data_IF_277390643808
#
_entry.id   IF_277390643808
#
_cell.length_a   1.000
_cell.length_b   1.000
_cell.length_c   1.000
_cell.angle_alpha   90.00
_cell.angle_beta   90.00
_cell.angle_gamma   90.00
#
_symmetry.space_group_name_H-M   'P 1'
#
loop_
_entity.id
_entity.type
_entity.pdbx_description
1 polymer ?
#
# COMPACT_ATOMS: atom_id res chain seq x y z
N UNK A 1 30.53 2.85 -40.08
CA UNK A 1 29.57 4.05 -39.79
C UNK A 1 28.27 3.96 -39.23
N UNK A 2 28.09 3.29 -38.00
CA UNK A 2 26.71 2.81 -37.58
C UNK A 2 26.47 3.77 -36.73
N UNK A 3 25.38 4.26 -36.76
CA UNK A 3 24.68 5.92 -36.14
C UNK A 3 24.03 5.00 -34.73
N UNK A 4 24.68 5.79 -33.49
CA UNK A 4 23.70 5.15 -32.27
C UNK A 4 22.50 6.10 -32.62
N UNK A 5 21.57 5.13 -32.67
CA UNK A 5 20.48 5.93 -32.15
C UNK A 5 20.20 6.43 -30.23
N UNK A 6 19.87 7.61 -30.41
CA UNK A 6 19.48 7.86 -29.21
C UNK A 6 18.22 7.11 -28.97
N UNK A 7 18.01 6.63 -28.24
CA UNK A 7 16.66 5.98 -27.44
C UNK A 7 16.61 7.16 -26.52
N UNK A 8 15.67 7.90 -27.04
CA UNK A 8 14.92 8.99 -26.23
C UNK A 8 14.08 8.67 -24.63
N UNK A 9 14.01 9.56 -24.02
CA UNK A 9 14.09 8.88 -22.36
C UNK A 9 12.86 9.06 -22.11
N UNK A 10 11.90 7.88 -22.14
CA UNK A 10 10.96 7.93 -21.85
C UNK A 10 10.25 9.02 -20.75
N UNK A 11 9.16 9.56 -20.39
CA UNK A 11 8.80 10.40 -18.91
C UNK A 11 8.92 8.96 -18.14
N UNK A 12 9.60 9.77 -17.18
CA UNK A 12 9.85 8.79 -15.87
C UNK A 12 8.11 8.67 -15.15
N UNK A 13 8.28 7.46 -14.97
CA UNK A 13 7.04 7.11 -14.19
C UNK A 13 7.39 7.58 -12.36
N UNK A 14 6.31 6.96 -11.92
CA UNK A 14 6.23 7.61 -10.45
C UNK A 14 6.81 6.79 -9.62
N UNK A 15 7.09 5.66 -10.40
CA UNK A 15 7.68 4.50 -10.11
C UNK A 15 9.51 4.41 -10.30
N UNK A 16 9.96 5.43 -11.51
CA UNK A 16 11.05 5.87 -11.60
C UNK A 16 11.85 6.73 -10.76
N UNK A 17 10.60 7.56 -9.91
CA UNK A 17 11.15 8.68 -8.90
C UNK A 17 11.48 8.04 -7.45
N UNK A 18 11.25 7.04 -7.16
CA UNK A 18 11.48 6.18 -6.07
C UNK A 18 12.67 4.97 -6.24
N UNK A 19 12.92 4.81 -7.57
CA UNK A 19 14.41 4.21 -6.96
C UNK A 19 15.72 5.32 -7.68
N UNK A 20 15.30 6.48 -7.97
CA UNK A 20 16.89 7.31 -7.83
C UNK A 20 16.82 8.24 -6.90
N UNK A 21 17.80 7.78 -6.10
CA UNK A 21 17.95 8.59 -5.23
C UNK A 21 18.98 9.92 -5.12
N UNK A 22 18.85 10.53 -6.64
CA UNK A 22 19.22 11.80 -7.02
C UNK A 22 18.60 13.08 -6.29
N UNK A 23 18.03 12.80 -5.56
CA UNK A 23 16.77 13.86 -4.84
C UNK A 23 16.64 14.11 -3.33
N UNK A 24 17.76 13.18 -2.63
CA UNK A 24 17.91 13.52 -1.55
C UNK A 24 17.19 12.14 -0.89
N UNK A 25 17.43 11.15 -1.05
CA UNK A 25 16.37 10.13 -0.02
C UNK A 25 17.21 9.80 1.43
N UNK A 26 16.23 8.96 2.16
CA UNK A 26 16.24 9.08 3.44
C UNK A 26 18.75 8.78 3.72
N UNK A 27 19.32 9.64 4.79
CA UNK A 27 20.10 9.75 5.55
C UNK A 27 20.52 7.82 6.37
N UNK A 28 19.27 7.98 6.94
CA UNK A 28 19.62 6.69 7.88
C UNK A 28 17.91 5.60 7.65
N UNK A 29 18.43 4.21 7.99
CA UNK A 29 17.03 3.72 8.04
C UNK A 29 17.38 2.80 9.19
N UNK A 30 16.65 1.96 9.70
CA UNK A 30 16.86 1.38 10.92
C UNK A 30 16.88 -0.38 10.71
N UNK A 31 18.20 -1.14 11.10
CA UNK A 31 18.48 -2.59 10.66
C UNK A 31 18.50 -3.15 12.49
N UNK A 32 17.56 -4.16 12.31
CA UNK A 32 18.22 -5.18 13.36
C UNK A 32 18.72 -4.75 14.52
N UNK A 33 18.21 -3.51 14.87
CA UNK A 33 18.67 -3.04 16.44
C UNK A 33 19.05 -1.83 16.65
N UNK A 34 19.57 -0.93 15.31
CA UNK A 34 20.20 -0.08 15.49
C UNK A 34 19.63 0.79 13.98
N UNK A 35 19.65 2.43 14.18
CA UNK A 35 20.17 3.03 12.88
C UNK A 35 21.28 2.85 11.72
N UNK A 36 21.39 2.29 10.81
CA UNK A 36 22.32 2.39 9.93
C UNK A 36 22.21 3.48 8.49
N UNK A 37 23.51 4.28 7.87
CA UNK A 37 23.29 4.77 7.31
C UNK A 37 22.78 4.34 6.18
N UNK A 38 21.82 4.76 5.47
CA UNK A 38 21.07 4.21 4.22
C UNK A 38 21.88 3.67 2.78
N UNK A 39 23.13 4.26 2.99
CA UNK A 39 24.04 4.13 1.41
C UNK A 39 24.83 2.75 1.92
N UNK A 40 24.69 2.71 2.85
CA UNK A 40 25.47 0.75 4.05
C UNK A 40 24.29 -0.38 3.70
N UNK A 41 23.21 0.21 4.31
CA UNK A 41 22.38 -1.48 4.06
C UNK A 41 22.48 -1.74 2.78
N UNK A 42 23.28 -2.96 2.72
CA UNK A 42 23.49 -4.21 1.64
C UNK A 42 23.00 -5.60 2.22
N UNK A 43 22.80 -6.04 1.05
CA UNK A 43 22.17 -7.81 1.05
C UNK A 43 23.36 -8.28 0.37
N UNK A 44 23.72 -9.75 1.02
CA UNK A 44 24.59 -10.41 0.02
C UNK A 44 23.89 -11.45 -0.70
N UNK A 45 24.20 -10.98 -2.21
CA UNK A 45 23.65 -11.40 -3.61
C UNK A 45 23.24 -13.23 -3.10
N UNK A 46 23.18 -13.84 -2.43
CA UNK A 46 22.76 -15.07 -2.31
C UNK A 46 21.89 -15.38 -1.36
N UNK A 47 21.33 -14.32 -0.68
CA UNK A 47 20.26 -13.82 0.27
C UNK A 47 19.13 -13.13 -0.34
N UNK A 48 19.53 -12.80 -1.50
CA UNK A 48 18.40 -11.43 -2.42
C UNK A 48 17.03 -12.48 -2.61
N UNK A 49 17.19 -13.64 -3.04
CA UNK A 49 16.48 -14.64 -3.12
C UNK A 49 15.25 -14.64 -2.00
N UNK A 50 15.62 -15.46 -1.11
CA UNK A 50 15.14 -15.44 0.21
C UNK A 50 13.92 -14.30 0.90
N UNK A 51 15.12 -13.18 0.79
CA UNK A 51 15.26 -12.09 1.56
C UNK A 51 13.39 -11.64 0.45
N UNK A 52 13.49 -11.43 -0.52
CA UNK A 52 12.08 -11.28 -1.54
C UNK A 52 11.18 -12.20 -1.08
N UNK A 53 11.54 -13.06 -1.66
CA UNK A 53 10.42 -14.52 -1.79
C UNK A 53 9.89 -14.68 -0.42
N UNK A 54 10.68 -14.85 0.45
CA UNK A 54 10.20 -15.49 2.08
C UNK A 54 9.55 -13.79 3.05
N UNK A 55 9.76 -12.75 2.53
CA UNK A 55 9.80 -11.46 3.32
C UNK A 55 8.38 -10.90 3.68
N UNK A 56 8.21 -10.08 4.55
CA UNK A 56 6.61 -10.05 4.73
C UNK A 56 6.89 -8.14 5.32
N UNK A 57 5.82 -7.14 4.61
CA UNK A 57 6.52 -6.03 4.56
C UNK A 57 4.92 -5.43 5.06
N UNK A 58 5.40 -4.05 6.04
CA UNK A 58 3.93 -3.27 6.03
C UNK A 58 4.15 -1.86 4.82
N UNK A 59 2.69 -1.26 4.91
CA UNK A 59 3.31 0.28 4.47
C UNK A 59 2.24 1.32 4.98
N UNK A 60 3.32 1.91 5.69
CA UNK A 60 2.35 2.91 6.62
C UNK A 60 3.34 4.45 6.22
N UNK A 61 2.05 5.54 6.73
CA UNK A 61 2.47 6.88 6.00
C UNK A 61 1.93 7.94 7.40
N UNK A 62 3.07 8.77 7.67
CA UNK A 62 3.33 9.85 8.63
C UNK A 62 2.87 11.12 7.61
N UNK A 63 1.77 11.44 7.67
CA UNK A 63 1.89 13.12 7.69
C UNK A 63 2.11 13.68 8.42
N UNK A 64 2.14 15.09 7.68
CA UNK A 64 2.42 16.34 8.37
C UNK A 64 1.29 16.96 8.91
N UNK A 65 1.33 17.42 10.16
CA UNK A 65 0.03 18.01 11.20
C UNK A 65 -0.22 19.59 10.38
N UNK A 66 -1.87 19.56 9.88
CA UNK A 66 -2.59 20.51 9.92
C UNK A 66 -2.04 21.76 10.23
N UNK A 67 -1.06 22.02 11.64
CA UNK A 67 -0.22 23.01 12.28
C UNK A 67 0.90 23.21 11.47
N UNK A 68 1.73 21.75 11.06
CA UNK A 68 2.72 21.85 10.09
C UNK A 68 4.10 21.61 11.28
N UNK A 69 3.98 21.16 12.98
CA UNK A 69 4.93 21.11 14.07
C UNK A 69 5.02 19.14 14.01
N UNK A 70 4.35 18.78 13.39
CA UNK A 70 4.62 17.16 13.56
C UNK A 70 4.45 16.78 12.39
N UNK A 71 4.84 15.14 12.42
CA UNK A 71 4.77 14.36 11.58
C UNK A 71 3.50 13.55 12.33
N UNK A 72 2.47 12.63 11.90
CA UNK A 72 1.49 11.89 12.33
C UNK A 72 1.39 10.86 11.48
N UNK A 73 1.88 9.47 12.26
CA UNK A 73 2.19 8.04 12.04
C UNK A 73 0.45 7.78 11.68
N UNK A 74 0.36 7.28 10.78
CA UNK A 74 -1.42 6.49 10.92
C UNK A 74 -1.53 5.32 11.12
N UNK A 75 -2.45 4.86 12.12
CA UNK A 75 -2.51 3.50 12.39
C UNK A 75 -1.29 2.78 12.97
N UNK A 76 -0.18 3.44 13.43
CA UNK A 76 1.01 2.65 13.26
C UNK A 76 1.04 0.92 14.09
N UNK A 77 0.16 1.05 15.15
CA UNK A 77 0.08 -0.02 15.82
C UNK A 77 -0.04 -1.10 15.44
N UNK A 78 -1.57 -0.77 14.76
CA UNK A 78 -2.54 -2.12 13.65
C UNK A 78 -1.20 -2.42 12.66
N UNK A 79 -0.73 -1.62 11.73
CA UNK A 79 0.12 -2.21 10.79
C UNK A 79 1.44 -2.66 11.17
N UNK A 80 1.75 -2.23 12.55
CA UNK A 80 2.54 -3.53 13.04
C UNK A 80 2.27 -4.68 13.75
N UNK A 81 1.23 -4.84 14.26
CA UNK A 81 0.54 -5.99 14.48
C UNK A 81 -0.07 -6.72 13.12
N UNK A 82 -0.40 -6.13 12.04
CA UNK A 82 -0.55 -6.98 11.21
C UNK A 82 0.62 -7.64 10.24
N UNK A 83 2.10 -6.86 10.13
CA UNK A 83 3.41 -7.77 10.45
C UNK A 83 3.70 -8.84 10.73
N UNK A 84 2.97 -8.58 12.12
CA UNK A 84 3.60 -10.08 13.05
C UNK A 84 2.85 -10.97 12.83
N UNK A 85 1.50 -10.52 12.67
CA UNK A 85 0.52 -11.49 11.71
C UNK A 85 0.82 -12.17 10.78
N UNK A 86 1.27 -11.63 9.47
CA UNK A 86 1.78 -12.14 8.17
C UNK A 86 3.11 -12.66 8.74
N UNK A 87 3.84 -12.10 9.21
CA UNK A 87 4.86 -13.09 9.61
C UNK A 87 4.50 -14.70 10.20
N UNK A 88 3.90 -14.51 11.05
CA UNK A 88 3.51 -15.55 11.83
C UNK A 88 3.10 -17.08 10.60
N UNK A 89 2.26 -16.12 9.92
CA UNK A 89 1.64 -16.89 8.66
C UNK A 89 2.75 -17.30 7.92
N UNK A 90 4.04 -17.36 7.57
CA UNK A 90 4.82 -17.61 6.97
C UNK A 90 6.01 -18.10 8.10
N UNK A 91 5.66 -18.30 9.21
CA UNK A 91 6.69 -18.74 9.35
C UNK A 91 8.08 -17.61 10.20
N UNK A 92 8.36 -16.76 10.10
CA UNK A 92 9.23 -15.59 10.43
C UNK A 92 9.09 -15.03 11.40
N UNK A 93 10.29 -15.43 12.53
CA UNK A 93 10.11 -15.28 14.18
C UNK A 93 10.99 -13.95 13.74
N UNK A 94 10.11 -13.05 14.27
CA UNK A 94 10.44 -11.30 14.21
C UNK A 94 11.16 -11.64 16.06
N UNK A 95 12.48 -11.10 16.46
CA UNK A 95 12.71 -11.41 17.63
C UNK A 95 13.07 -9.99 18.68
N UNK A 96 11.84 -9.50 17.71
CA UNK A 96 11.87 -7.91 18.40
C UNK A 96 10.29 -8.02 18.65
N UNK A 97 10.20 -7.45 19.96
CA UNK A 97 8.64 -6.92 20.41
C UNK A 97 8.07 -5.95 19.72
N UNK A 98 6.68 -5.73 19.55
CA UNK A 98 6.14 -4.54 18.84
C UNK A 98 6.36 -3.07 19.41
N UNK A 99 6.89 -3.07 20.66
CA UNK A 99 6.86 -1.85 21.06
C UNK A 99 8.91 -1.54 20.23
N UNK A 100 9.87 -2.05 20.74
CA UNK A 100 10.79 -1.84 20.10
C UNK A 100 10.89 -1.48 18.40
N UNK A 101 9.69 -2.46 17.50
CA UNK A 101 9.63 -1.97 16.17
C UNK A 101 8.59 -0.48 15.88
N UNK A 102 8.11 -0.04 16.95
CA UNK A 102 7.00 1.18 16.81
C UNK A 102 8.51 2.35 17.39
N UNK A 103 9.08 1.76 18.69
CA UNK A 103 10.05 3.02 18.72
C UNK A 103 11.32 3.15 17.64
N UNK A 104 11.65 1.85 16.81
CA UNK A 104 12.54 2.12 15.87
C UNK A 104 11.94 2.82 14.39
N UNK A 105 10.25 3.18 14.55
CA UNK A 105 10.09 3.64 13.28
C UNK A 105 9.53 5.24 13.62
N UNK A 106 9.33 5.57 14.41
CA UNK A 106 9.80 6.83 15.49
C UNK A 106 11.36 7.12 15.40
N UNK A 107 12.29 6.50 15.67
CA UNK A 107 14.00 7.08 15.41
C UNK A 107 14.09 7.22 14.15
N UNK A 108 13.71 6.45 13.31
CA UNK A 108 13.65 6.55 11.74
C UNK A 108 13.41 8.02 11.26
N UNK A 109 11.73 8.50 11.64
CA UNK A 109 10.83 9.55 11.07
C UNK A 109 12.04 10.98 11.86
N UNK A 110 12.83 10.56 13.07
CA UNK A 110 13.26 11.91 13.59
C UNK A 110 14.93 12.05 13.20
N UNK A 111 15.58 10.34 12.50
CA UNK A 111 16.54 11.14 12.63
C UNK A 111 16.76 11.20 10.83
N UNK A 112 16.22 11.26 10.15
CA UNK A 112 15.63 11.74 8.96
C UNK A 112 15.50 13.28 8.53
N UNK A 113 15.18 13.82 9.64
CA UNK A 113 14.07 15.42 9.57
C UNK A 113 13.37 15.61 8.78
N UNK A 114 12.50 14.56 8.43
CA UNK A 114 11.31 14.88 7.70
C UNK A 114 10.61 15.72 7.88
N UNK A 115 10.07 16.79 7.07
CA UNK A 115 9.15 18.40 6.91
C UNK A 115 8.03 17.92 5.80
N UNK A 116 8.29 16.77 5.17
CA UNK A 116 7.41 16.45 4.37
C UNK A 116 6.14 14.46 4.59
N UNK A 117 5.53 14.60 3.94
CA UNK A 117 4.58 13.43 4.45
C UNK A 117 5.38 12.32 3.91
N UNK A 118 5.70 11.34 4.79
CA UNK A 118 6.37 9.82 4.46
C UNK A 118 5.60 8.92 4.37
N UNK A 119 6.52 7.61 3.35
CA UNK A 119 6.19 6.49 3.34
C UNK A 119 7.16 5.70 3.91
N UNK A 120 6.54 4.93 4.40
CA UNK A 120 7.61 4.35 5.77
C UNK A 120 7.15 2.35 5.64
N UNK A 121 8.82 1.72 5.39
CA UNK A 121 8.18 0.37 5.07
C UNK A 121 9.19 -0.72 6.08
N UNK A 122 8.35 -1.22 7.17
CA UNK A 122 8.67 -1.72 8.04
C UNK A 122 8.59 -3.34 6.73
N UNK A 123 9.89 -4.40 7.47
CA UNK A 123 10.09 -5.24 6.44
C UNK A 123 11.01 -5.96 7.08
N UNK A 124 10.64 -7.39 7.34
CA UNK A 124 11.25 -8.46 7.60
C UNK A 124 11.31 -10.09 6.85
N UNK A 125 12.23 -10.22 7.14
CA UNK A 125 12.80 -11.32 6.10
C UNK A 125 13.91 -12.13 6.68
N UNK A 126 13.85 -13.75 6.12
CA UNK A 126 15.05 -14.55 6.78
C UNK A 126 16.42 -13.90 6.34
N UNK A 127 17.49 -13.86 7.43
CA UNK A 127 18.61 -13.18 6.98
C UNK A 127 19.49 -15.03 7.08
N UNK A 128 21.05 -14.50 6.29
CA UNK A 128 22.19 -14.86 5.80
C UNK A 128 22.13 -15.86 4.88
N UNK A 129 22.90 -16.71 4.17
CA UNK A 129 22.94 -17.29 3.15
C UNK A 129 22.18 -18.59 2.76
N UNK A 130 21.15 -18.85 2.19
CA UNK A 130 20.58 -19.69 2.62
C UNK A 130 21.18 -20.74 0.67
N UNK A 131 21.99 -21.71 0.99
CA UNK A 131 22.34 -22.51 -0.07
C UNK A 131 21.17 -23.39 -0.78
N UNK A 132 20.41 -24.01 0.03
CA UNK A 132 20.45 -25.65 -0.31
C UNK A 132 18.38 -26.18 0.13
N UNK A 133 18.25 -24.95 0.84
CA UNK A 133 16.84 -25.28 1.17
C UNK A 133 15.79 -24.34 1.12
N UNK A 134 14.93 -24.35 0.29
CA UNK A 134 13.44 -23.60 0.23
C UNK A 134 12.46 -23.24 1.74
N UNK A 135 12.63 -23.82 2.72
CA UNK A 135 12.28 -23.27 4.33
C UNK A 135 14.27 -23.17 4.56
N UNK A 136 13.56 -21.82 5.05
CA UNK A 136 15.67 -21.25 6.38
C UNK A 136 14.98 -21.75 7.35
N UNK A 137 15.17 -22.96 7.46
CA UNK A 137 14.82 -23.43 9.04
C UNK A 137 16.04 -23.09 9.96
N UNK A 138 15.63 -22.33 11.08
CA UNK A 138 17.25 -21.93 12.22
C UNK A 138 17.86 -20.45 11.48
N UNK A 139 17.04 -19.90 10.29
CA UNK A 139 17.77 -18.68 9.81
C UNK A 139 17.27 -17.38 10.90
N UNK A 140 18.01 -16.89 11.20
CA UNK A 140 17.39 -15.31 11.72
C UNK A 140 16.71 -14.81 11.14
N UNK A 141 15.67 -13.82 11.62
CA UNK A 141 15.09 -12.80 10.90
C UNK A 141 16.40 -11.58 11.27
N UNK A 142 15.92 -10.95 9.99
CA UNK A 142 16.25 -9.37 9.79
C UNK A 142 15.07 -8.50 9.61
N UNK A 143 15.46 -7.25 10.01
CA UNK A 143 14.07 -6.59 10.34
C UNK A 143 14.71 -5.09 9.87
N UNK A 144 14.16 -4.26 8.90
CA UNK A 144 14.44 -3.21 8.63
C UNK A 144 13.47 -2.53 8.36
N UNK A 145 13.75 -1.22 8.80
CA UNK A 145 12.68 0.35 8.13
C UNK A 145 13.07 1.02 7.79
N UNK A 146 12.58 1.04 6.79
CA UNK A 146 12.75 1.43 5.54
C UNK A 146 11.80 2.89 5.39
N UNK A 147 12.25 3.93 4.57
CA UNK A 147 11.05 5.15 4.61
C UNK A 147 11.87 6.12 3.54
N UNK A 148 11.02 6.76 2.92
CA UNK A 148 10.78 7.77 1.99
C UNK A 148 9.75 8.58 1.85
N UNK A 149 9.98 10.39 1.59
CA UNK A 149 9.29 11.44 1.26
C UNK A 149 8.06 10.88 -0.17
N UNK A 150 6.91 10.81 0.53
CA UNK A 150 5.96 10.52 -0.36
C UNK A 150 4.85 11.39 -0.21
N UNK A 151 3.97 12.33 -1.47
CA UNK A 151 3.08 13.54 -0.88
C UNK A 151 1.92 12.64 -0.70
N UNK A 152 1.32 13.19 -0.28
CA UNK A 152 -0.16 13.22 -0.21
C UNK A 152 -1.33 13.40 -1.55
N UNK A 153 -1.85 12.56 -2.08
CA UNK A 153 -3.12 12.90 -2.99
C UNK A 153 -4.22 13.72 -2.29
N UNK A 154 -4.72 13.38 -0.92
CA UNK A 154 -5.59 13.85 -0.18
C UNK A 154 -6.07 15.04 -0.82
N UNK A 155 -7.62 15.66 -1.26
CA UNK A 155 -7.41 17.14 -1.22
C UNK A 155 -7.52 17.37 -2.85
N UNK A 156 -6.68 16.67 -3.76
CA UNK A 156 -6.74 17.49 -4.98
C UNK A 156 -7.53 16.22 -5.94
N UNK A 157 -7.92 17.39 -7.04
CA UNK A 157 -8.53 16.81 -7.94
C UNK A 157 -7.54 15.44 -8.80
N UNK A 158 -8.30 14.71 -8.79
CA UNK A 158 -7.23 13.23 -9.25
C UNK A 158 -8.38 11.66 -9.72
N UNK A 159 -7.93 11.30 -10.59
CA UNK A 159 -8.80 10.13 -10.98
C UNK A 159 -8.06 8.97 -12.04
N UNK A 160 -8.29 7.98 -11.76
CA UNK A 160 -7.45 6.98 -12.67
C UNK A 160 -8.42 6.50 -13.52
N UNK A 161 -7.71 5.78 -15.26
CA UNK A 161 -8.78 4.57 -15.98
C UNK A 161 -8.00 3.24 -15.35
N UNK A 162 -9.08 2.48 -14.86
CA UNK A 162 -8.76 0.67 -14.58
C UNK A 162 -9.26 -0.06 -15.80
N UNK A 163 -8.80 -1.25 -15.71
CA UNK A 163 -9.25 -2.46 -16.50
C UNK A 163 -9.52 -3.47 -15.67
N UNK A 164 -10.45 -4.09 -15.21
CA UNK A 164 -9.97 -5.63 -15.52
C UNK A 164 -9.05 -6.58 -16.01
N UNK A 165 -8.07 -7.21 -15.28
CA UNK A 165 -6.98 -7.62 -15.84
C UNK A 165 -7.40 -9.31 -16.30
N UNK A 166 -6.84 -10.03 -17.14
CA UNK A 166 -6.66 -11.04 -17.07
C UNK A 166 -6.24 -11.93 -16.21
N UNK A 167 -5.41 -11.39 -15.03
CA UNK A 167 -4.90 -11.72 -14.27
C UNK A 167 -5.74 -12.25 -13.02
N UNK A 168 -5.81 -13.72 -12.75
CA UNK A 168 -6.77 -13.99 -11.51
C UNK A 168 -5.58 -13.44 -10.26
N UNK A 169 -6.73 -13.17 -9.39
CA UNK A 169 -5.94 -12.78 -7.62
C UNK A 169 -5.49 -13.66 -7.41
N UNK A 170 -4.19 -14.17 -6.81
CA UNK A 170 -3.75 -15.23 -5.48
C UNK A 170 -5.30 -15.40 -4.76
N UNK A 171 -5.28 -16.78 -4.12
CA UNK A 171 -6.70 -17.56 -3.73
C UNK A 171 -5.35 -18.21 -2.25
N UNK A 172 -6.72 -18.02 -0.95
CA UNK A 172 -6.29 -18.68 0.50
C UNK A 172 -5.12 -20.34 0.71
N UNK A 173 -5.87 -20.93 -0.64
CA UNK A 173 -5.27 -22.26 -1.08
C UNK A 173 -3.44 -22.11 -1.93
N UNK A 174 -3.56 -20.74 -2.29
CA UNK A 174 -2.00 -21.37 -3.16
C UNK A 174 -1.32 -20.23 -2.71
N UNK A 175 -1.43 -18.86 -2.48
CA UNK A 175 -0.52 -18.13 -2.13
C UNK A 175 -2.01 -16.81 -1.11
N UNK A 176 -1.73 -17.08 0.64
CA UNK A 176 -2.80 -16.67 1.34
C UNK A 176 -3.02 -14.77 0.87
N UNK A 177 -4.06 -13.98 0.46
CA UNK A 177 -4.22 -12.54 0.27
C UNK A 177 -4.19 -12.05 1.48
N UNK A 178 -4.35 -12.32 2.52
CA UNK A 178 -4.06 -11.47 3.88
C UNK A 178 -2.85 -11.54 4.24
N UNK A 179 -1.85 -12.08 3.85
CA UNK A 179 -0.23 -12.23 4.69
C UNK A 179 0.23 -10.93 3.60
N UNK A 180 0.81 -10.25 3.59
CA UNK A 180 1.14 -8.99 2.88
C UNK A 180 2.47 -9.29 2.99
N UNK A 181 3.05 -10.71 1.92
CA UNK A 181 4.21 -10.71 1.44
C UNK A 181 4.61 -10.24 0.32
N UNK A 182 5.88 -9.66 -0.16
CA UNK A 182 6.52 -9.26 -1.44
C UNK A 182 6.09 -10.61 -2.49
N UNK A 183 6.02 -11.84 -2.32
CA UNK A 183 5.91 -12.48 -3.10
C UNK A 183 4.63 -12.76 -3.63
N UNK A 184 3.83 -12.40 -3.03
CA UNK A 184 1.71 -12.19 -3.52
C UNK A 184 2.06 -11.03 -3.91
N UNK A 185 2.70 -9.66 -4.07
CA UNK A 185 2.48 -8.45 -5.04
C UNK A 185 2.95 -8.49 -6.30
N UNK A 186 3.83 -9.87 -6.96
CA UNK A 186 3.88 -10.24 -7.91
C UNK A 186 2.90 -10.53 -8.80
N UNK A 187 1.94 -11.23 -8.52
CA UNK A 187 0.46 -11.26 -9.44
C UNK A 187 0.18 -9.49 -9.69
N UNK A 188 -0.06 -8.62 -8.80
CA UNK A 188 -0.26 -7.58 -9.05
C UNK A 188 0.51 -6.73 -10.12
N UNK A 189 2.01 -7.62 -9.87
CA UNK A 189 2.89 -6.48 -10.66
C UNK A 189 2.72 -7.18 -12.48
N UNK A 190 2.17 -8.60 -12.45
CA UNK A 190 1.87 -9.06 -13.86
C UNK A 190 0.68 -8.22 -14.51
N UNK A 191 -0.23 -8.11 -13.78
CA UNK A 191 -1.78 -7.22 -14.04
C UNK A 191 -1.58 -5.42 -13.99
N UNK A 192 -0.27 -5.38 -13.65
CA UNK A 192 -0.26 -3.93 -13.81
C UNK A 192 0.37 -3.73 -15.28
N UNK A 193 1.31 -4.49 -15.71
CA UNK A 193 2.52 -4.82 -17.21
C UNK A 193 0.83 -4.55 -18.07
N UNK A 194 0.03 -5.60 -17.75
CA UNK A 194 -1.22 -5.97 -18.84
C UNK A 194 -1.94 -4.60 -19.34
N UNK A 195 -2.26 -3.70 -17.79
CA UNK A 195 -3.06 -2.67 -17.52
C UNK A 195 -2.39 -1.39 -18.29
N UNK A 196 -1.25 -1.45 -18.11
CA UNK A 196 -0.07 -0.07 -18.57
C UNK A 196 -0.21 -0.48 -20.61
N UNK A 197 0.27 -1.78 -20.70
CA UNK A 197 0.22 -1.74 -21.95
C UNK A 197 -0.74 -1.83 -23.11
N UNK A 198 -1.85 -1.87 -22.48
CA UNK A 198 -3.12 -1.24 -22.52
C UNK A 198 -3.62 -0.08 -22.52
N UNK A 199 -3.01 0.90 -21.89
CA UNK A 199 -3.25 2.01 -21.92
C UNK A 199 -4.23 2.47 -20.97
N UNK A 200 -4.13 1.66 -19.63
CA UNK A 200 -4.73 1.79 -18.65
C UNK A 200 -3.75 2.13 -16.97
N UNK A 201 -3.69 2.74 -16.40
CA UNK A 201 -3.75 3.40 -15.09
C UNK A 201 -2.96 2.07 -14.24
N UNK A 202 -4.00 1.41 -13.81
CA UNK A 202 -4.34 0.42 -12.87
C UNK A 202 -5.03 -0.74 -13.31
N UNK A 203 -5.32 -2.00 -12.85
CA UNK A 203 -5.62 -3.29 -13.37
C UNK A 203 -6.81 -3.41 -11.85
N UNK A 204 -7.97 -4.26 -12.03
CA UNK A 204 -8.52 -4.60 -10.96
C UNK A 204 -8.72 -6.13 -11.53
N UNK A 205 -8.68 -6.42 -10.69
CA UNK A 205 -8.06 -8.36 -10.54
C UNK A 205 -9.75 -8.94 -9.97
N UNK A 206 -10.03 -9.84 -10.72
CA UNK A 206 -10.90 -10.82 -9.92
C UNK A 206 -10.41 -12.14 -9.37
N UNK A 207 -11.50 -12.40 -8.81
CA UNK A 207 -10.94 -13.83 -7.91
C UNK A 207 -11.42 -15.01 -8.73
N UNK A 208 -11.07 -16.35 -7.63
CA UNK A 208 -11.17 -17.74 -8.76
C UNK A 208 -12.71 -17.51 -8.68
N UNK A 209 -13.47 -16.89 -8.69
CA UNK A 209 -15.06 -17.31 -8.77
C UNK A 209 -15.16 -16.02 -9.51
N UNK A 210 -14.56 -15.08 -10.22
CA UNK A 210 -15.10 -14.32 -11.25
C UNK A 210 -15.37 -12.83 -10.68
N UNK A 211 -15.32 -13.27 -9.16
CA UNK A 211 -15.94 -11.31 -8.44
C UNK A 211 -14.70 -10.63 -8.56
N UNK A 212 -15.13 -9.29 -8.16
CA UNK A 212 -14.07 -8.57 -7.89
C UNK A 212 -13.54 -8.97 -6.57
N UNK A 213 -12.42 -8.66 -6.78
CA UNK A 213 -11.00 -8.45 -5.50
C UNK A 213 -10.79 -7.42 -4.85
N UNK A 214 -9.59 -7.21 -5.71
CA UNK A 214 -9.14 -5.93 -5.49
C UNK A 214 -7.81 -5.34 -6.50
N UNK A 215 -7.35 -4.37 -6.35
CA UNK A 215 -6.61 -3.82 -7.61
C UNK A 215 -4.98 -4.17 -6.87
N UNK A 216 -3.46 -3.70 -7.78
CA UNK A 216 -2.54 -4.50 -7.22
C UNK A 216 -1.85 -4.20 -5.40
N UNK A 217 -2.54 -3.03 -5.19
CA UNK A 217 -1.81 -2.57 -3.72
C UNK A 217 -2.77 -1.76 -3.19
N UNK A 218 -3.93 -2.39 -3.52
CA UNK A 218 -5.02 -1.57 -2.93
C UNK A 218 -6.91 -1.89 -2.89
N UNK A 219 -7.75 -2.17 -1.72
CA UNK A 219 -8.56 -2.50 -2.03
C UNK A 219 -9.65 -1.76 -2.83
N UNK A 220 -10.51 -2.16 -3.16
CA UNK A 220 -11.84 -1.19 -4.15
C UNK A 220 -13.05 -1.46 -3.79
N UNK A 221 -13.96 -0.75 -3.83
CA UNK A 221 -15.52 0.34 -3.11
C UNK A 221 -16.09 0.96 -5.04
N UNK A 222 -17.54 -0.02 -4.99
CA UNK A 222 -18.35 1.18 -5.62
C UNK A 222 -19.52 1.65 -4.71
N UNK A 223 -20.30 2.79 -5.74
CA UNK A 223 -21.22 3.50 -4.95
C UNK A 223 -22.17 3.06 -5.99
N UNK A 224 -23.48 2.54 -5.90
CA UNK A 224 -24.45 2.36 -6.51
C UNK A 224 -25.84 3.09 -5.90
N UNK A 225 -26.46 3.30 -6.72
CA UNK A 225 -28.06 4.09 -6.18
C UNK A 225 -28.07 4.62 -4.18
N UNK A 226 -27.05 4.96 -4.07
CA UNK A 226 -26.51 5.53 -2.62
C UNK A 226 -25.89 4.57 -1.82
N UNK A 227 -25.44 3.32 -2.07
CA UNK A 227 -24.86 2.51 -1.64
C UNK A 227 -23.84 2.10 -2.00
N UNK A 228 -22.88 2.08 -1.02
CA UNK A 228 -21.29 1.97 -0.96
C UNK A 228 -21.21 0.12 -0.51
N UNK A 229 -20.38 -0.33 -1.81
CA UNK A 229 -20.04 -1.55 -1.88
C UNK A 229 -18.89 -2.11 -1.62
N UNK A 230 -18.16 -3.22 -1.32
CA UNK A 230 -16.70 -3.21 -1.18
C UNK A 230 -16.71 -5.14 -1.27
N UNK A 231 -15.90 -5.85 -1.70
CA UNK A 231 -15.23 -6.86 -1.83
C UNK A 231 -15.17 -7.53 -0.04
N UNK A 232 -15.87 -8.66 0.27
CA UNK A 232 -15.45 -8.84 1.46
C UNK A 232 -14.43 -9.85 1.81
N UNK A 233 -13.88 -9.62 2.97
CA UNK A 233 -12.23 -10.36 3.24
C UNK A 233 -11.97 -11.63 3.01
N UNK A 234 -13.26 -12.59 2.12
CA UNK A 234 -13.00 -13.80 1.94
C UNK A 234 -13.00 -13.66 0.40
N UNK A 235 -13.10 -12.88 -0.39
CA UNK A 235 -12.82 -12.21 -2.20
C UNK A 235 -12.14 -12.41 -2.22
N UNK A 236 -10.69 -12.69 -1.78
CA UNK A 236 -8.84 -12.61 -2.48
C UNK A 236 -8.38 -11.10 -1.70
N UNK A 237 -8.93 -10.29 -0.99
CA UNK A 237 -7.82 -9.07 -0.45
C UNK A 237 -7.51 -9.41 0.96
N UNK A 238 -6.43 -8.38 1.15
CA UNK A 238 -5.76 -7.64 1.75
C UNK A 238 -6.54 -7.31 2.91
N UNK A 239 -6.83 -7.59 4.11
CA UNK A 239 -7.20 -7.05 5.24
C UNK A 239 -6.68 -6.14 5.59
N UNK A 240 -7.25 -4.43 4.78
CA UNK A 240 -6.61 -3.47 4.23
C UNK A 240 -7.25 -2.49 5.40
N UNK A 241 -6.30 -1.81 6.68
CA UNK A 241 -6.24 -0.57 7.43
C UNK A 241 -6.98 0.54 6.96
N UNK A 242 -6.83 1.02 5.59
CA UNK A 242 -7.02 1.60 4.30
C UNK A 242 -8.55 1.82 4.47
N UNK A 243 -9.05 0.56 3.95
CA UNK A 243 -10.67 0.32 3.66
C UNK A 243 -10.94 0.25 4.83
N UNK A 244 -10.83 -0.60 6.06
CA UNK A 244 -11.52 -0.48 7.54
C UNK A 244 -11.78 1.15 7.43
N UNK A 245 -10.82 1.75 7.43
CA UNK A 245 -10.82 3.60 8.26
C UNK A 245 -12.20 3.91 7.12
N UNK A 246 -11.95 4.14 5.86
CA UNK A 246 -12.77 4.31 5.03
C UNK A 246 -14.25 3.75 4.86
N UNK A 247 -14.40 2.23 5.46
CA UNK A 247 -15.68 1.72 5.88
C UNK A 247 -16.28 2.53 7.12
N UNK A 248 -15.55 2.81 7.93
CA UNK A 248 -15.91 3.34 9.58
C UNK A 248 -16.04 5.03 9.00
N UNK A 249 -15.11 5.71 8.13
CA UNK A 249 -15.71 7.42 7.82
C UNK A 249 -16.97 7.69 7.04
N UNK A 250 -17.18 6.38 5.92
CA UNK A 250 -18.06 5.99 5.24
C UNK A 250 -19.47 6.03 5.87
N UNK A 251 -19.67 5.45 7.06
CA UNK A 251 -20.63 5.08 8.21
C UNK A 251 -21.04 6.08 8.96
N UNK A 252 -19.85 7.08 9.86
CA UNK A 252 -20.44 8.19 10.13
C UNK A 252 -20.64 9.65 9.36
N UNK A 253 -20.11 9.40 8.01
CA UNK A 253 -20.70 10.34 6.93
C UNK A 253 -22.61 9.57 6.59
N UNK A 254 -22.94 9.10 7.21
CA UNK A 254 -24.23 8.63 7.43
C UNK A 254 -24.64 7.51 5.76
N UNK A 255 -23.30 6.93 5.37
CA UNK A 255 -23.65 6.18 4.01
C UNK A 255 -23.80 4.67 4.72
N UNK A 256 -24.91 3.95 3.85
CA UNK A 256 -25.01 2.45 3.99
C UNK A 256 -23.73 2.12 3.38
N UNK A 257 -23.23 0.77 4.41
CA UNK A 257 -21.95 0.19 3.39
C UNK A 257 -21.95 -1.30 3.64
N UNK A 258 -22.17 -1.46 2.31
CA UNK A 258 -21.85 -3.46 2.41
C UNK A 258 -20.88 -4.03 2.32
N UNK A 259 -20.37 -5.05 2.92
CA UNK A 259 -19.60 -5.77 2.49
C UNK A 259 -20.08 -7.69 1.87
N UNK A 260 -19.40 -7.31 0.50
CA UNK A 260 -20.40 -8.48 -0.34
C UNK A 260 -19.42 -8.99 -1.72
N UNK A 261 -19.97 -9.99 -2.13
CA UNK A 261 -19.40 -10.35 -3.53
C UNK A 261 -20.20 -9.26 -4.36
N UNK A 262 -19.04 -8.40 -5.37
CA UNK A 262 -18.75 -7.64 -6.21
C UNK A 262 -19.05 -7.92 -7.68
N UNK A 263 -19.62 -8.15 -9.00
CA UNK A 263 -20.00 -8.39 -10.06
C UNK A 263 -19.14 -7.55 -10.46
N UNK A 264 -18.02 -7.90 -12.01
CA UNK A 264 -17.87 -7.48 -12.84
C UNK A 264 -18.28 -6.34 -13.38
N UNK A 265 -19.91 -6.35 -13.95
CA UNK A 265 -20.89 -5.82 -14.90
C UNK A 265 -21.35 -4.50 -13.53
N UNK A 266 -20.96 -4.69 -12.35
CA UNK A 266 -21.27 -3.95 -11.46
C UNK A 266 -20.59 -2.65 -11.71
N UNK A 267 -19.26 -2.48 -11.86
CA UNK A 267 -18.06 -1.75 -11.91
C UNK A 267 -18.55 -0.68 -13.18
N UNK A 268 -19.09 -1.51 -14.05
CA UNK A 268 -19.80 -0.27 -15.62
C UNK A 268 -21.19 0.04 -14.99
N UNK A 269 -21.75 -0.05 -14.34
CA UNK A 269 -23.28 0.37 -13.50
C UNK A 269 -22.34 0.80 -12.24
N UNK A 270 -21.55 0.88 -12.25
CA UNK A 270 -21.67 2.18 -11.12
C UNK A 270 -21.94 3.43 -11.14
N UNK A 271 -22.28 4.40 -10.03
CA UNK A 271 -22.14 5.93 -9.85
C UNK A 271 -20.20 6.07 -9.79
N UNK A 272 -20.28 5.59 -8.69
CA UNK A 272 -18.58 5.90 -8.00
C UNK A 272 -18.02 4.47 -8.23
N UNK A 273 -16.92 4.34 -8.34
CA UNK A 273 -15.85 3.35 -7.98
C UNK A 273 -14.61 4.76 -7.81
N UNK A 274 -13.41 3.41 -6.39
CA UNK A 274 -12.62 4.25 -5.97
C UNK A 274 -11.58 2.99 -5.20
N UNK A 275 -10.26 2.92 -5.24
CA UNK A 275 -9.39 2.37 -4.54
C UNK A 275 -9.36 3.03 -3.07
N UNK A 276 -8.97 1.91 -2.18
CA UNK A 276 -8.44 2.45 -0.69
C UNK A 276 -7.33 1.38 -0.39
N UNK A 277 -6.13 2.42 -0.05
CA UNK A 277 -4.60 1.83 0.41
C UNK A 277 -4.14 2.81 0.97
N UNK A 278 -2.87 2.56 1.60
CA UNK A 278 -1.99 3.53 1.98
C UNK A 278 -1.34 4.14 1.28
N UNK A 279 -0.42 3.86 -0.32
CA UNK A 279 0.10 4.34 -1.48
C UNK A 279 -0.66 5.60 -1.70
N UNK A 280 -2.19 4.67 -1.76
CA UNK A 280 -2.82 5.75 -2.99
C UNK A 280 -4.25 5.97 -2.80
N UNK A 281 -4.36 5.88 -0.98
CA UNK A 281 -5.63 7.05 -0.21
C UNK A 281 -6.94 6.67 -0.99
N UNK A 282 -7.60 7.36 -1.20
CA UNK A 282 -8.52 7.21 -1.54
C UNK A 282 -8.45 8.21 -3.26
N UNK A 283 -8.61 7.03 -3.94
CA UNK A 283 -8.39 7.29 -5.22
C UNK A 283 -9.34 6.32 -6.25
N UNK A 284 -10.05 7.92 -6.81
CA UNK A 284 -11.41 7.93 -7.60
C UNK A 284 -10.97 7.02 -8.75
N UNK A 285 -11.46 6.07 -9.26
CA UNK A 285 -11.54 5.34 -11.08
C UNK A 285 -12.80 5.76 -11.67
N UNK A 286 -12.11 6.64 -12.62
CA UNK A 286 -13.22 7.61 -13.32
C UNK A 286 -13.27 6.76 -15.06
N UNK A 287 -12.89 5.93 -15.54
CA UNK A 287 -13.09 5.04 -16.34
C UNK A 287 -12.37 3.42 -16.27
N UNK A 288 -13.25 2.22 -15.85
CA UNK A 288 -13.09 0.81 -16.46
C UNK A 288 -13.88 0.21 -17.69
N UNK A 289 -12.61 -0.28 -18.22
CA UNK A 289 -12.62 -1.19 -19.77
C UNK A 289 -12.99 0.16 -20.88
N UNK A 290 -12.35 1.20 -20.56
CA UNK A 290 -13.07 2.03 -21.93
C UNK A 290 -14.66 2.78 -21.34
N UNK A 291 -15.33 2.07 -20.41
CA UNK A 291 -16.29 3.10 -20.08
C UNK A 291 -16.65 3.67 -19.43
N UNK A 292 -17.34 5.03 -19.63
CA UNK A 292 -16.95 5.73 -18.06
C UNK A 292 -17.91 5.67 -16.76
N UNK A 293 -17.68 5.83 -15.79
CA UNK A 293 -18.09 5.47 -14.28
C UNK A 293 -18.68 7.24 -14.12
N UNK A 294 -19.81 6.96 -13.48
CA UNK A 294 -20.47 7.97 -13.43
C UNK A 294 -20.94 9.07 -14.71
N UNK A 295 -20.06 10.39 -13.95
CA UNK A 295 -19.83 11.54 -14.75
C UNK A 295 -17.99 11.64 -15.14
N UNK A 296 -17.59 10.34 -14.89
CA UNK A 296 -16.15 10.40 -15.49
C UNK A 296 -14.90 11.22 -14.73
N UNK A 297 -15.29 11.79 -13.54
CA UNK A 297 -14.74 12.10 -12.08
C UNK A 297 -15.09 11.72 -11.10
N UNK A 298 -14.62 12.16 -9.51
CA UNK A 298 -15.16 11.76 -8.72
C UNK A 298 -16.04 12.17 -8.08
N UNK A 299 -16.91 11.04 -7.69
CA UNK A 299 -18.45 11.28 -7.38
C UNK A 299 -18.60 12.29 -5.61
N UNK A 300 -19.90 12.23 -5.78
CA UNK A 300 -19.94 12.93 -4.02
C UNK A 300 -19.63 12.07 -3.03
N UNK A 301 -19.53 10.89 -2.72
CA UNK A 301 -19.18 10.06 -1.60
C UNK A 301 -17.77 9.68 -1.64
N UNK A 302 -17.24 9.81 -3.08
CA UNK A 302 -15.18 9.58 -2.97
C UNK A 302 -15.08 11.47 -2.33
N UNK A 303 -15.85 12.00 -2.92
CA UNK A 303 -14.96 13.50 -2.51
C UNK A 303 -15.32 13.64 -0.65
N UNK A 304 -16.24 13.28 -0.38
CA UNK A 304 -16.76 13.00 0.97
C UNK A 304 -15.49 12.44 1.69
N UNK A 305 -15.56 11.36 1.47
CA UNK A 305 -14.43 10.29 1.86
C UNK A 305 -13.11 10.81 1.98
N UNK A 306 -12.81 11.10 0.75
CA UNK A 306 -11.37 11.87 0.67
C UNK A 306 -11.37 12.92 1.73
N UNK A 307 -12.23 14.03 1.80
CA UNK A 307 -12.35 15.05 3.03
C UNK A 307 -12.40 14.66 4.25
N UNK A 308 -13.01 13.58 4.65
CA UNK A 308 -12.70 13.24 5.75
C UNK A 308 -11.88 12.42 6.16
N UNK A 309 -11.00 11.28 5.27
CA UNK A 309 -9.78 10.61 5.26
C UNK A 309 -9.03 12.00 6.03
N UNK A 310 -8.80 13.04 5.10
CA UNK A 310 -7.36 14.36 4.96
C UNK A 310 -7.64 14.70 6.05
N UNK A 311 -8.83 14.91 6.78
CA UNK A 311 -9.00 15.76 7.86
C UNK A 311 -8.29 15.01 8.83
N UNK A 312 -8.73 13.86 9.35
CA UNK A 312 -8.07 12.74 9.80
C UNK A 312 -6.65 12.47 9.95
N UNK A 313 -6.26 12.38 9.07
CA UNK A 313 -4.58 11.95 8.95
C UNK A 313 -3.89 12.99 9.62
N UNK A 314 -4.44 14.36 8.82
CA UNK A 314 -3.79 15.69 9.40
C UNK A 314 -3.87 16.13 11.04
N UNK A 315 -4.60 14.99 11.65
CA UNK A 315 -5.03 15.87 13.39
C UNK A 315 -5.74 16.61 13.12
N UNK A 316 -7.03 16.90 12.16
CA UNK A 316 -7.81 18.02 12.60
C UNK A 316 -9.58 17.30 13.04
N UNK A 317 -9.36 16.21 12.65
CA UNK A 317 -10.24 15.07 13.71
C UNK A 317 -10.23 14.55 15.00
N UNK A 318 -10.57 15.34 16.17
CA UNK A 318 -9.87 15.03 17.34
C UNK A 318 -11.15 13.13 18.02
N UNK A 319 -12.09 13.36 17.26
CA UNK A 319 -12.70 11.92 17.49
C UNK A 319 -11.66 10.42 17.27
N UNK A 320 -10.32 10.70 16.10
CA UNK A 320 -9.78 9.48 15.44
C UNK A 320 -8.62 9.87 16.25
N UNK A 321 -8.09 10.96 17.06
CA UNK A 321 -7.10 11.07 17.58
C UNK A 321 -6.34 9.66 18.23
N UNK A 322 -6.66 8.77 18.72
CA UNK A 322 -5.83 7.80 19.08
C UNK A 322 -5.68 6.58 17.64
N UNK A 323 -5.84 7.07 16.47
CA UNK A 323 -5.35 6.21 14.95
C UNK A 323 -4.02 7.40 14.82
N UNK A 324 -3.58 8.26 15.42
CA UNK A 324 -2.38 9.03 15.40
C UNK A 324 -0.72 8.97 16.10
N UNK A 325 -0.27 8.23 15.80
CA UNK A 325 1.24 8.54 16.70
C UNK A 325 1.90 9.75 16.16
N UNK A 326 2.27 10.74 17.37
CA UNK A 326 2.65 11.92 17.09
C UNK A 326 4.23 11.72 17.16
N UNK A 327 4.96 12.79 16.11
CA UNK A 327 6.45 12.42 16.23
C UNK A 327 7.06 14.16 15.95
N UNK A 328 7.06 14.70 16.90
CA UNK A 328 7.47 16.13 17.14
C UNK A 328 8.67 16.56 16.05
N UNK A 329 8.57 17.74 15.26
CA UNK A 329 9.95 18.08 14.43
C UNK A 329 11.01 18.25 15.98
#
# INVERSE_FOLDING_TARGET
MTTEQELGTAPMSIMDSLVRNDRGGPKWLWRSGSLVPWADARIHVNAVGHASVASVFEGIKAYVSHDGNRLLAFRLDEHLRRLYESARLVRIDIPYGVETLRDAVIEVLRANEYREDVYLRPWAFPAGIVQEQMVPAGVSCELVVDSWTFQSGLGTERGCRAAVSSWTRINEASMPPRVKAFSNYHNGRLAMIEARENGHDWPILLNERGKVSEGPGACIAIVRDGVVSTPSTTSGILESLTRETSITLLRELGHTVVERDVDRTELYLADEVFFMGTGWEILPVTWVDGLKVGEGEAGPVTRALDAAYHSVVRGRSAEHADWLTEIPF
#
